data_IF_258008449053
#
_entry.id   IF_258008449053
#
_cell.length_a   1.000
_cell.length_b   1.000
_cell.length_c   1.000
_cell.angle_alpha   90.00
_cell.angle_beta   90.00
_cell.angle_gamma   90.00
#
_symmetry.space_group_name_H-M   'P 1'
#
loop_
_entity.id
_entity.type
_entity.pdbx_description
1 polymer ?
#
# COMPACT_ATOMS: atom_id res chain seq x y z
N UNK A 1 -10.29 5.34 -11.50
CA UNK A 1 -9.25 4.33 -12.18
C UNK A 1 -8.53 4.19 -10.95
N UNK A 2 -7.56 3.19 -10.82
CA UNK A 2 -6.72 2.71 -10.11
C UNK A 2 -5.34 3.79 -10.68
N UNK A 3 -4.55 4.09 -10.31
CA UNK A 3 -2.85 4.84 -10.56
C UNK A 3 -2.22 3.49 -10.13
N UNK A 4 -1.16 3.86 -11.37
CA UNK A 4 -0.15 3.06 -11.52
C UNK A 4 0.93 3.25 -10.22
N UNK A 5 1.73 2.13 -9.91
CA UNK A 5 2.55 2.32 -8.86
C UNK A 5 3.42 3.24 -8.74
N UNK A 6 3.66 3.87 -9.97
CA UNK A 6 5.03 4.66 -9.84
C UNK A 6 4.64 6.43 -10.03
N UNK A 7 5.43 7.16 -9.73
CA UNK A 7 5.05 8.56 -9.69
C UNK A 7 4.20 9.23 -10.78
N UNK A 8 3.70 9.79 -10.88
CA UNK A 8 3.04 9.91 -12.72
C UNK A 8 2.05 9.00 -13.51
N UNK A 9 2.25 7.97 -12.96
CA UNK A 9 1.58 6.79 -14.26
C UNK A 9 -0.23 6.94 -13.50
N UNK A 10 -0.85 8.10 -14.34
CA UNK A 10 -2.36 8.04 -13.73
C UNK A 10 -3.41 7.14 -14.06
N UNK A 11 -2.57 6.07 -14.70
CA UNK A 11 -3.16 4.68 -15.71
C UNK A 11 -2.32 3.70 -15.19
N UNK A 12 -2.68 2.20 -14.89
CA UNK A 12 -2.15 1.09 -15.26
C UNK A 12 -1.77 1.09 -16.39
N UNK A 13 -0.74 0.63 -16.94
CA UNK A 13 0.10 0.18 -18.27
C UNK A 13 0.51 -0.43 -18.14
N UNK A 14 0.17 -1.48 -19.07
CA UNK A 14 0.53 -3.38 -19.42
C UNK A 14 1.77 -3.47 -20.02
N UNK A 15 2.10 -1.76 -20.40
CA UNK A 15 3.87 -1.82 -21.19
C UNK A 15 4.90 -1.88 -19.76
N UNK A 16 4.28 -1.30 -19.09
CA UNK A 16 5.28 -1.52 -17.66
C UNK A 16 5.05 -2.56 -16.37
N UNK A 17 5.34 -3.75 -16.64
CA UNK A 17 5.22 -5.18 -16.00
C UNK A 17 5.13 -4.58 -14.15
N UNK A 18 6.46 -3.59 -13.76
CA UNK A 18 6.69 -3.08 -12.50
C UNK A 18 5.53 -2.30 -12.13
N UNK A 19 4.69 -1.84 -12.80
CA UNK A 19 3.28 -0.53 -12.39
C UNK A 19 2.39 -1.07 -12.29
N UNK A 20 2.08 -2.56 -12.44
CA UNK A 20 1.04 -3.08 -12.05
C UNK A 20 1.18 -4.25 -11.62
N UNK A 21 0.33 -4.39 -10.11
CA UNK A 21 0.29 -6.32 -10.08
C UNK A 21 -1.22 -6.76 -10.59
N UNK A 22 -0.56 -7.82 -11.04
CA UNK A 22 -1.14 -9.27 -11.62
C UNK A 22 -1.97 -10.16 -10.57
N UNK A 23 -2.70 -10.35 -10.91
CA UNK A 23 -3.69 -11.70 -10.44
C UNK A 23 -2.71 -13.11 -10.62
N UNK A 24 -1.64 -12.65 -11.53
CA UNK A 24 -0.79 -13.97 -11.51
C UNK A 24 0.91 -13.77 -11.24
N UNK A 25 0.84 -12.84 -10.14
CA UNK A 25 2.42 -12.32 -9.73
C UNK A 25 2.13 -13.22 -8.08
N UNK A 26 3.71 -13.81 -7.95
CA UNK A 26 3.78 -14.47 -7.18
C UNK A 26 3.95 -13.57 -5.93
N UNK A 27 3.91 -13.82 -4.56
CA UNK A 27 4.58 -13.25 -3.37
C UNK A 27 5.88 -12.10 -3.40
N UNK A 28 6.57 -12.88 -4.22
CA UNK A 28 7.64 -12.47 -4.31
C UNK A 28 7.49 -10.92 -4.95
N UNK A 29 7.39 -10.94 -6.38
CA UNK A 29 6.74 -10.27 -7.59
C UNK A 29 6.16 -9.03 -6.23
N UNK A 30 4.70 -9.13 -6.17
CA UNK A 30 4.48 -8.19 -5.38
C UNK A 30 5.24 -7.30 -4.52
N UNK A 31 5.72 -7.73 -3.86
CA UNK A 31 6.61 -7.76 -2.66
C UNK A 31 7.67 -6.27 -3.46
N UNK A 32 8.08 -6.81 -4.20
CA UNK A 32 9.36 -6.46 -5.49
C UNK A 32 9.15 -4.90 -5.89
N UNK A 33 7.48 -4.56 -6.86
CA UNK A 33 6.41 -4.26 -7.15
C UNK A 33 6.26 -3.36 -6.29
N UNK A 34 5.49 -3.48 -4.88
CA UNK A 34 5.27 -2.31 -4.01
C UNK A 34 6.50 -1.30 -3.22
N UNK A 35 7.47 -2.45 -3.16
CA UNK A 35 9.08 -1.75 -2.87
C UNK A 35 8.93 -0.51 -4.32
N UNK A 36 9.28 -0.96 -5.19
CA UNK A 36 9.25 0.21 -6.37
C UNK A 36 8.13 0.84 -6.29
N UNK A 37 7.04 0.57 -5.47
CA UNK A 37 5.94 1.63 -5.49
C UNK A 37 6.57 3.40 -5.23
N UNK A 38 5.73 4.14 -5.47
CA UNK A 38 5.87 5.86 -4.83
C UNK A 38 5.31 5.75 -4.24
N UNK A 39 6.12 6.14 -3.16
CA UNK A 39 5.30 6.36 -1.32
C UNK A 39 5.87 7.57 -0.64
N UNK A 40 5.69 8.52 -0.77
CA UNK A 40 6.67 9.85 -0.57
C UNK A 40 6.12 9.40 1.25
N UNK A 41 6.79 9.84 2.29
CA UNK A 41 6.23 10.16 3.58
C UNK A 41 5.51 11.22 3.13
N UNK A 42 4.18 11.30 4.17
CA UNK A 42 3.28 12.59 4.38
C UNK A 42 2.74 13.17 4.11
N UNK A 43 3.16 12.20 2.47
CA UNK A 43 2.02 12.96 1.71
C UNK A 43 1.05 12.06 0.55
N UNK A 44 0.02 12.05 1.21
CA UNK A 44 -1.20 11.38 0.64
C UNK A 44 -1.99 11.47 -0.63
N UNK A 45 -1.49 12.89 -1.21
CA UNK A 45 -2.49 13.04 -2.87
C UNK A 45 -1.78 12.22 -3.79
N UNK A 46 -1.85 11.56 -4.80
CA UNK A 46 -0.99 10.92 -5.58
C UNK A 46 -0.83 9.91 -4.96
N UNK A 47 -0.21 9.34 -3.73
CA UNK A 47 -0.03 8.04 -3.63
C UNK A 47 -0.32 7.13 -3.83
N UNK A 48 -0.07 6.01 -4.47
CA UNK A 48 -0.84 4.81 -5.11
C UNK A 48 -1.11 3.83 -3.90
N UNK A 49 0.10 4.24 -3.18
CA UNK A 49 -0.17 2.70 -1.52
C UNK A 49 -1.17 2.66 -1.28
N UNK A 50 -1.62 4.42 -0.80
CA UNK A 50 -3.08 4.51 -0.10
C UNK A 50 -4.32 3.96 -0.90
N UNK A 51 -4.06 4.69 -1.98
CA UNK A 51 -5.34 4.55 -2.79
C UNK A 51 -5.51 2.90 -3.32
N UNK A 52 -4.34 1.64 -2.94
CA UNK A 52 -4.68 0.42 -3.43
C UNK A 52 -5.19 0.16 -1.52
N UNK A 53 -4.68 0.73 -0.76
CA UNK A 53 -5.67 0.67 0.16
C UNK A 53 -6.59 0.72 0.82
N UNK A 54 -7.10 2.29 -0.02
CA UNK A 54 -8.58 2.01 0.09
C UNK A 54 -9.48 1.24 -0.86
N UNK A 55 -9.08 1.27 -1.72
CA UNK A 55 -10.13 0.62 -3.29
C UNK A 55 -10.17 -0.66 -3.11
N UNK A 56 -8.70 -1.73 -2.63
CA UNK A 56 -8.57 -3.01 -2.68
C UNK A 56 -8.95 -3.60 -1.26
N UNK A 57 -7.90 -3.05 -0.01
CA UNK A 57 -7.66 -3.71 0.54
C UNK A 57 -9.01 -3.64 1.64
N UNK A 58 -9.15 -2.21 2.11
CA UNK A 58 -10.42 -1.65 3.34
C UNK A 58 -11.75 -2.54 2.70
N UNK A 59 -12.33 -2.31 1.48
CA UNK A 59 -13.22 -3.29 0.64
C UNK A 59 -13.28 -4.83 0.85
N UNK A 60 -11.94 -5.17 1.15
CA UNK A 60 -11.50 -7.04 1.55
C UNK A 60 -11.43 -6.77 2.79
N UNK A 61 -11.35 -6.31 3.92
CA UNK A 61 -11.12 -6.91 5.44
C UNK A 61 -11.52 -6.16 6.21
N UNK A 62 -12.05 -5.14 5.62
CA UNK A 62 -12.55 -3.87 6.36
C UNK A 62 -11.83 -3.15 7.55
N UNK A 63 -10.42 -4.11 7.45
CA UNK A 63 -9.07 -3.39 8.02
C UNK A 63 -8.23 -3.60 7.88
N UNK A 64 -7.29 -2.41 7.86
CA UNK A 64 -5.81 -2.41 7.48
C UNK A 64 -5.14 -2.89 9.09
N UNK A 65 -4.03 -3.75 8.59
CA UNK A 65 -3.01 -4.03 9.63
C UNK A 65 -1.85 -4.00 9.20
N UNK A 66 -0.72 -2.97 10.04
CA UNK A 66 0.48 -2.57 10.25
C UNK A 66 1.03 -3.10 11.09
N UNK A 67 1.69 -4.49 10.74
CA UNK A 67 3.09 -4.92 11.51
C UNK A 67 3.87 -3.98 11.51
N UNK A 68 4.18 -3.35 12.79
CA UNK A 68 5.69 -2.05 12.74
C UNK A 68 6.41 -3.16 14.30
N UNK A 69 7.68 -2.99 14.28
CA UNK A 69 8.73 -3.15 15.59
C UNK A 69 8.33 -2.35 16.52
N UNK A 70 8.40 -2.72 17.73
CA UNK A 70 8.06 -2.49 18.64
C UNK A 70 8.15 -1.16 19.33
N UNK A 71 9.98 -0.65 18.53
CA UNK A 71 10.30 0.56 18.59
C UNK A 71 9.56 1.66 17.80
N UNK A 72 8.83 0.98 16.85
CA UNK A 72 8.12 2.03 15.69
C UNK A 72 6.42 2.24 16.09
N UNK A 73 6.49 1.92 17.17
CA UNK A 73 4.93 2.02 18.06
C UNK A 73 4.26 1.20 17.87
N UNK A 74 4.66 -0.12 17.59
CA UNK A 74 4.20 -1.61 18.03
C UNK A 74 2.50 -1.74 16.49
N UNK A 75 2.49 -3.47 16.73
CA UNK A 75 1.14 -3.65 15.05
C UNK A 75 0.12 -2.76 15.93
N UNK A 76 -0.41 -1.98 14.62
CA UNK A 76 -1.44 -0.79 14.87
C UNK A 76 -2.07 -1.38 13.81
N UNK A 77 -3.68 -1.23 14.03
CA UNK A 77 -4.76 -1.90 13.18
C UNK A 77 -5.57 -0.62 13.22
N UNK A 78 -5.63 0.01 11.43
CA UNK A 78 -6.66 0.85 11.13
C UNK A 78 -7.89 0.09 10.80
N UNK A 79 -9.11 0.84 11.50
CA UNK A 79 -10.43 0.61 10.65
C UNK A 79 -11.30 1.45 9.80
N UNK A 80 -10.71 2.72 10.02
CA UNK A 80 -11.26 3.54 9.08
C UNK A 80 -9.76 3.99 8.08
N UNK A 81 -10.32 4.74 6.74
CA UNK A 81 -8.87 4.99 5.57
C UNK A 81 -8.65 6.51 6.44
N UNK A 82 -9.54 7.35 6.85
CA UNK A 82 -9.55 8.56 7.58
C UNK A 82 -8.25 8.74 8.48
N UNK A 83 -8.28 7.42 9.81
CA UNK A 83 -7.63 7.09 10.28
C UNK A 83 -6.28 7.14 10.03
N UNK A 84 -6.19 6.13 8.81
CA UNK A 84 -4.47 5.94 8.34
C UNK A 84 -4.14 6.85 7.65
N UNK A 85 -4.79 7.78 6.88
CA UNK A 85 -4.31 8.85 6.23
C UNK A 85 -3.84 9.97 7.59
N UNK A 86 -4.43 10.18 8.77
CA UNK A 86 -4.08 11.24 9.61
C UNK A 86 -2.61 10.60 10.01
N UNK A 87 -3.00 9.68 10.56
CA UNK A 87 -1.65 9.24 10.69
C UNK A 87 -0.44 9.12 9.99
N UNK A 88 -0.23 8.56 8.54
CA UNK A 88 0.18 9.29 7.79
C UNK A 88 1.07 10.63 7.01
N UNK A 89 -0.24 11.48 7.25
CA UNK A 89 0.23 12.90 7.22
C UNK A 89 0.85 13.21 8.67
N UNK A 90 0.93 12.78 10.00
CA UNK A 90 1.26 13.65 10.87
C UNK A 90 2.57 13.00 10.48
N UNK A 91 3.26 11.36 10.21
CA UNK A 91 4.58 10.73 10.01
C UNK A 91 4.69 10.07 11.07
N UNK A 92 3.06 9.49 12.13
CA UNK A 92 2.86 8.49 12.95
C UNK A 92 3.13 7.16 12.08
N UNK A 93 2.97 7.35 10.62
CA UNK A 93 3.13 6.16 9.72
C UNK A 93 4.34 6.52 8.73
N UNK A 94 4.93 5.35 8.77
CA UNK A 94 5.92 5.71 7.64
C UNK A 94 6.12 4.67 6.59
N UNK A 95 6.51 5.03 5.26
CA UNK A 95 6.20 4.21 3.83
C UNK A 95 6.70 2.60 4.44
N UNK A 96 7.89 2.82 4.92
CA UNK A 96 8.85 1.74 5.37
C UNK A 96 8.12 0.67 6.01
N UNK A 97 6.92 0.66 6.55
CA UNK A 97 6.33 0.02 7.13
C UNK A 97 4.56 -0.38 6.28
N UNK A 98 4.49 0.89 6.08
CA UNK A 98 3.29 0.65 5.19
C UNK A 98 3.63 -0.09 3.89
N UNK A 99 4.65 0.03 3.17
CA UNK A 99 5.14 -0.67 2.11
C UNK A 99 4.80 -2.68 2.09
N UNK A 100 5.17 -2.73 3.32
CA UNK A 100 5.60 -4.42 3.38
C UNK A 100 4.01 -4.60 4.15
N UNK A 101 2.98 -4.54 4.70
CA UNK A 101 2.12 -4.33 5.49
C UNK A 101 0.57 -4.37 4.30
N UNK A 102 1.30 -3.54 3.20
CA UNK A 102 0.08 -3.71 1.92
C UNK A 102 0.44 -5.03 1.34
N UNK A 103 1.92 -5.31 1.08
CA UNK A 103 2.22 -6.51 0.07
C UNK A 103 1.39 -7.71 0.65
N UNK A 104 1.98 -7.62 2.56
CA UNK A 104 1.50 -8.73 3.16
C UNK A 104 -0.32 -8.59 2.40
N UNK A 105 -1.05 -7.81 2.47
CA UNK A 105 -2.16 -7.80 2.51
C UNK A 105 -3.21 -8.06 1.54
N UNK A 106 -1.94 -7.90 0.54
CA UNK A 106 -2.39 -8.12 -1.31
C UNK A 106 -2.06 -9.66 -1.26
N UNK A 107 -0.56 -10.00 -1.09
CA UNK A 107 -0.87 -11.37 -1.21
C UNK A 107 -1.93 -12.49 -0.57
N UNK A 108 -2.11 -11.98 0.55
CA UNK A 108 -3.77 -12.63 1.20
C UNK A 108 -5.01 -12.61 0.27
N UNK A 109 -4.96 -11.62 -0.44
CA UNK A 109 -5.94 -11.45 -1.25
C UNK A 109 -5.98 -12.36 -2.70
N UNK A 110 -4.48 -12.77 -3.13
CA UNK A 110 -4.20 -13.40 -4.31
C UNK A 110 -3.84 -15.15 -3.78
N UNK A 111 -3.96 -15.25 -2.84
CA UNK A 111 -3.58 -17.01 -2.45
C UNK A 111 -5.34 -17.30 -2.42
#
# INVERSE_FOLDING_TARGET
>A
MLPGLQQGQEKMSKSDPSSSIFMEDEEAEVNVKIKKAYCPPKIVEGNPCLEYIKYIIFPWFNEFRVERNADNGGDKTYKDFEELVSDYESGGLHPGDLKPALSKALNKILQ
#
